data_IF_239740519169
#
_entry.id   IF_239740519169
#
_cell.length_a   1.000
_cell.length_b   1.000
_cell.length_c   1.000
_cell.angle_alpha   90.00
_cell.angle_beta   90.00
_cell.angle_gamma   90.00
#
_symmetry.space_group_name_H-M   'P 1'
#
loop_
_entity.id
_entity.type
_entity.pdbx_description
1 polymer ?
#
# COMPACT_ATOMS: atom_id res chain seq x y z
N UNK A 1 9.42 -23.97 22.11
CA UNK A 1 8.09 -23.92 21.45
C UNK A 1 7.94 -22.77 20.61
N UNK A 2 8.65 -21.95 19.53
CA UNK A 2 7.93 -20.92 19.57
C UNK A 2 6.69 -20.34 19.34
N UNK A 3 5.92 -19.36 20.32
CA UNK A 3 4.66 -19.16 20.47
C UNK A 3 4.62 -18.12 18.12
N UNK A 4 3.84 -19.76 17.62
CA UNK A 4 4.09 -18.48 16.00
C UNK A 4 3.19 -17.50 15.97
N UNK A 5 3.58 -16.86 15.92
CA UNK A 5 2.51 -15.32 15.29
C UNK A 5 2.06 -15.70 14.41
N UNK A 6 0.88 -15.99 13.95
CA UNK A 6 -0.07 -15.89 13.04
C UNK A 6 -0.01 -14.74 12.36
N UNK A 7 0.43 -14.46 11.30
CA UNK A 7 0.19 -12.98 10.65
C UNK A 7 -1.11 -12.81 9.74
N UNK A 8 -1.78 -12.82 10.26
CA UNK A 8 -3.43 -11.84 9.57
C UNK A 8 -2.89 -11.58 8.18
N UNK A 9 -3.21 -12.06 7.51
CA UNK A 9 -3.38 -11.82 6.05
C UNK A 9 -4.03 -11.06 5.55
N UNK A 10 -4.33 -9.88 5.13
CA UNK A 10 -5.57 -9.12 3.86
C UNK A 10 -4.60 -8.28 2.95
N UNK A 11 -5.17 -8.59 1.72
CA UNK A 11 -4.91 -7.89 0.46
C UNK A 11 -6.28 -6.99 -0.08
N UNK A 12 -6.40 -6.18 -0.46
CA UNK A 12 -6.93 -4.97 -0.67
C UNK A 12 -7.43 -5.31 -2.21
N UNK A 13 -6.20 -5.18 -3.16
CA UNK A 13 -6.03 -5.47 -4.16
C UNK A 13 -4.72 -5.44 -5.11
N UNK A 14 -4.71 -6.44 -5.74
CA UNK A 14 -3.29 -6.96 -6.02
C UNK A 14 -3.09 -6.91 -7.53
N UNK A 15 -2.53 -6.24 -8.27
CA UNK A 15 -2.31 -6.08 -9.79
C UNK A 15 -1.52 -7.21 -10.08
N UNK A 16 -1.56 -8.06 -10.95
CA UNK A 16 -0.54 -8.88 -11.58
C UNK A 16 -0.11 -8.14 -12.55
N UNK A 17 1.24 -8.00 -13.01
CA UNK A 17 2.21 -7.48 -14.30
C UNK A 17 2.72 -8.65 -14.67
N UNK A 18 3.55 -8.28 -15.94
CA UNK A 18 4.11 -9.53 -16.60
C UNK A 18 5.48 -9.57 -15.65
N UNK A 19 5.56 -8.65 -15.03
CA UNK A 19 7.05 -8.32 -13.98
C UNK A 19 6.71 -8.75 -12.59
N UNK A 20 6.01 -9.28 -12.03
CA UNK A 20 5.32 -9.69 -10.43
C UNK A 20 4.07 -8.89 -10.18
N UNK A 21 4.17 -8.49 -8.84
CA UNK A 21 2.65 -8.14 -8.22
C UNK A 21 2.94 -6.91 -7.76
N UNK A 22 1.78 -5.85 -7.80
CA UNK A 22 1.32 -4.51 -6.96
C UNK A 22 0.60 -4.71 -6.55
N UNK A 23 0.53 -4.76 -5.19
CA UNK A 23 -0.65 -4.90 -3.99
C UNK A 23 -0.63 -3.23 -3.62
N UNK A 24 -2.42 -2.99 -3.80
CA UNK A 24 -2.64 -1.88 -3.41
C UNK A 24 -3.49 -1.62 -1.80
N UNK A 25 -3.26 -1.22 -1.68
CA UNK A 25 -3.76 -1.08 0.30
C UNK A 25 -4.66 0.24 0.50
N UNK A 26 -5.80 -0.09 0.46
CA UNK A 26 -7.02 1.43 0.47
C UNK A 26 -7.14 1.63 1.78
N UNK A 27 -6.96 3.05 2.57
CA UNK A 27 -6.86 3.36 3.77
C UNK A 27 -7.68 4.62 3.49
N UNK A 28 -9.38 4.72 4.07
CA UNK A 28 -10.07 5.61 4.47
C UNK A 28 -10.21 6.07 6.08
N UNK A 29 -9.39 5.96 6.16
CA UNK A 29 -8.66 6.99 7.84
C UNK A 29 -8.98 8.14 7.82
N UNK A 30 -9.31 8.49 9.07
CA UNK A 30 -9.31 9.98 9.04
C UNK A 30 -7.80 10.64 9.70
N UNK A 31 -7.06 10.51 9.72
CA UNK A 31 -5.30 10.40 9.79
C UNK A 31 -5.01 10.16 8.46
N UNK A 32 -3.36 11.31 8.18
CA UNK A 32 -2.87 10.28 7.35
C UNK A 32 -2.05 9.00 7.30
N UNK A 33 -2.05 8.31 6.11
CA UNK A 33 -0.91 6.83 6.72
C UNK A 33 0.31 7.25 7.14
N UNK A 34 0.73 6.51 7.62
CA UNK A 34 1.86 6.82 8.78
C UNK A 34 2.52 6.12 8.33
N UNK A 35 4.35 5.84 8.82
CA UNK A 35 5.24 4.49 8.37
C UNK A 35 4.96 3.51 9.05
N UNK A 36 4.09 3.00 10.40
CA UNK A 36 4.05 2.43 11.18
C UNK A 36 2.60 1.39 10.28
N UNK A 37 1.81 1.80 9.69
CA UNK A 37 0.81 1.37 8.72
C UNK A 37 1.18 0.66 7.65
N UNK A 38 2.15 1.58 7.02
CA UNK A 38 2.94 0.98 5.73
C UNK A 38 3.50 -0.73 5.93
N UNK A 39 4.51 -0.21 7.14
CA UNK A 39 5.30 -1.64 7.18
C UNK A 39 4.51 -2.52 7.76
N UNK A 40 3.65 -2.23 8.34
CA UNK A 40 2.84 -3.34 9.10
C UNK A 40 2.23 -3.87 7.46
N UNK A 41 1.45 -3.03 6.44
CA UNK A 41 1.22 -3.97 5.29
C UNK A 41 2.63 -4.59 4.57
N UNK A 42 3.60 -4.13 4.48
CA UNK A 42 4.80 -4.70 3.64
C UNK A 42 5.00 -5.60 4.70
N UNK A 43 5.24 -5.89 5.71
CA UNK A 43 5.07 -7.17 7.03
C UNK A 43 4.27 -8.70 6.51
N UNK A 44 3.19 -8.30 5.72
CA UNK A 44 2.12 -9.06 5.60
C UNK A 44 2.20 -9.57 3.90
N UNK A 45 3.38 -9.19 3.38
CA UNK A 45 3.79 -10.07 1.95
C UNK A 45 5.03 -10.99 2.52
N UNK A 46 5.88 -10.84 3.78
CA UNK A 46 7.03 -11.59 4.33
C UNK A 46 6.99 -12.68 4.03
N UNK A 47 7.78 -13.48 3.43
CA UNK A 47 7.70 -14.95 3.54
C UNK A 47 6.82 -15.27 2.42
N UNK A 48 5.82 -14.86 1.60
CA UNK A 48 5.42 -15.07 0.39
C UNK A 48 6.14 -15.63 -0.75
N UNK A 49 5.97 -16.27 -1.79
CA UNK A 49 6.58 -16.83 -2.67
C UNK A 49 6.13 -15.68 -3.99
N UNK A 50 5.64 -14.38 -3.74
CA UNK A 50 5.58 -13.21 -4.81
C UNK A 50 6.43 -12.18 -5.10
N UNK A 51 6.95 -12.03 -6.26
CA UNK A 51 8.10 -10.78 -6.60
C UNK A 51 6.87 -10.01 -7.02
N UNK A 52 7.40 -8.96 -5.43
CA UNK A 52 6.25 -7.64 -5.38
C UNK A 52 7.48 -6.56 -5.97
N UNK A 53 6.86 -5.97 -7.31
CA UNK A 53 7.18 -5.21 -8.37
C UNK A 53 7.48 -3.66 -7.51
N UNK A 54 6.36 -3.35 -6.84
CA UNK A 54 6.07 -2.38 -6.00
C UNK A 54 4.93 -2.19 -5.04
N UNK A 55 5.09 -1.51 -3.70
CA UNK A 55 3.71 -1.30 -2.73
C UNK A 55 3.45 -0.24 -3.21
N UNK A 56 1.88 -0.09 -3.31
CA UNK A 56 1.07 0.76 -3.49
C UNK A 56 -0.06 0.93 -2.32
N UNK A 57 -0.41 2.43 -2.29
CA UNK A 57 -1.20 2.89 -1.07
C UNK A 57 -2.24 4.16 -1.62
N UNK A 58 -3.71 3.68 -1.57
CA UNK A 58 -4.26 4.75 -1.97
C UNK A 58 -4.94 5.19 -0.29
N UNK A 59 -4.98 6.83 -0.31
CA UNK A 59 -5.46 7.14 1.06
C UNK A 59 -6.84 8.32 0.80
N UNK A 60 -7.68 8.58 1.79
CA UNK A 60 -8.70 9.33 1.61
C UNK A 60 -8.24 10.66 2.22
N UNK A 61 -7.10 10.33 3.30
CA UNK A 61 -6.94 11.76 4.00
C UNK A 61 -5.39 12.05 3.72
N UNK A 62 -4.25 10.73 2.88
CA UNK A 62 -3.55 11.45 2.30
C UNK A 62 -2.55 10.91 3.17
N UNK A 63 -1.09 10.97 3.11
CA UNK A 63 0.24 10.26 3.74
C UNK A 63 0.92 11.62 4.69
N UNK A 64 1.92 11.32 5.21
CA UNK A 64 2.82 12.41 5.80
C UNK A 64 3.81 12.49 5.10
N UNK A 65 4.54 13.46 5.11
CA UNK A 65 5.77 14.09 4.26
C UNK A 65 6.83 12.85 4.04
N UNK A 66 7.16 12.14 5.20
CA UNK A 66 8.07 11.40 5.36
C UNK A 66 7.99 10.02 4.03
N UNK A 67 6.55 9.68 4.40
CA UNK A 67 6.26 8.89 3.32
C UNK A 67 6.56 9.10 1.89
N UNK A 68 5.69 10.66 1.67
CA UNK A 68 5.71 10.66 0.28
C UNK A 68 7.10 11.08 -0.23
N UNK A 69 8.33 10.95 0.47
CA UNK A 69 9.65 10.99 0.28
C UNK A 69 10.36 9.41 -0.54
N UNK A 70 8.97 8.25 -0.12
CA UNK A 70 9.65 6.84 -0.56
C UNK A 70 9.75 6.76 -1.49
N UNK A 71 10.52 6.66 -2.52
CA UNK A 71 10.68 6.44 -4.23
C UNK A 71 10.40 4.65 -3.97
N UNK A 72 10.40 3.72 -3.46
CA UNK A 72 9.76 2.49 -3.42
C UNK A 72 8.04 2.57 -3.63
N UNK A 73 7.48 3.79 -2.98
CA UNK A 73 6.05 3.30 -2.90
C UNK A 73 5.36 4.63 -3.81
N UNK A 74 4.33 3.83 -4.55
CA UNK A 74 3.08 4.15 -5.07
C UNK A 74 2.22 4.68 -4.25
N UNK A 75 2.01 6.07 -3.99
CA UNK A 75 1.21 6.82 -3.17
C UNK A 75 -0.13 7.65 -4.66
N UNK A 76 -1.38 7.30 -3.79
CA UNK A 76 -2.32 7.85 -4.71
C UNK A 76 -2.80 8.45 -3.50
N UNK A 77 -3.01 9.89 -3.24
CA UNK A 77 -4.59 10.52 -2.24
C UNK A 77 -5.81 10.86 -2.83
N UNK A 78 -6.57 11.57 -1.99
CA UNK A 78 -7.81 12.50 -3.22
C UNK A 78 -7.18 13.47 -4.28
N UNK A 79 -6.33 14.31 -3.54
CA UNK A 79 -6.42 15.31 -4.85
C UNK A 79 -5.51 15.09 -6.09
N UNK A 80 -5.26 13.76 -6.12
CA UNK A 80 -4.70 12.97 -7.71
C UNK A 80 -5.51 12.21 -8.01
N UNK A 81 -6.32 11.91 -7.42
CA UNK A 81 -7.80 11.04 -7.79
C UNK A 81 -8.50 12.37 -8.74
N UNK A 82 -8.87 13.08 -7.90
CA UNK A 82 -9.07 14.15 -8.54
C UNK A 82 -8.99 15.20 -9.75
N UNK A 83 -7.47 14.86 -10.09
CA UNK A 83 -6.97 15.63 -10.60
C UNK A 83 -6.92 14.99 -12.42
N UNK A 84 -7.36 13.76 -12.08
CA UNK A 84 -7.55 12.46 -12.72
C UNK A 84 -9.38 12.76 -12.99
N UNK A 85 -9.48 14.30 -14.20
CA UNK A 85 -10.30 14.59 -15.35
C UNK A 85 -10.02 13.76 -16.50
N UNK A 86 -11.38 12.18 -15.93
CA UNK A 86 -11.40 11.77 -16.87
C UNK A 86 -12.68 12.26 -17.72
N UNK A 87 -12.28 13.36 -18.66
CA UNK A 87 -13.34 13.34 -19.83
C UNK A 87 -14.57 12.74 -20.21
N UNK A 88 -15.89 12.95 -19.49
CA UNK A 88 -16.68 12.58 -19.80
C UNK A 88 -17.43 12.70 -21.20
#
# INVERSE_FOLDING_TARGET
MASGTTVDREFDLVIKTDNGYVPIECKYTKEPISISSVNEEKYQWLGLPFKIRQFAFSSKSGFDEKEKKQSDLLLFDLDEMHSLDIDD
#
